data_IF_911194714129
#
_entry.id   IF_911194714129
#
_cell.length_a   1.000
_cell.length_b   1.000
_cell.length_c   1.000
_cell.angle_alpha   90.00
_cell.angle_beta   90.00
_cell.angle_gamma   90.00
#
_symmetry.space_group_name_H-M   'P 1'
#
loop_
_entity.id
_entity.type
_entity.pdbx_description
1 polymer ?
#
# COMPACT_ATOMS: atom_id res chain seq x y z
N UNK A 1 7.52 -16.60 -1.89
CA UNK A 1 6.96 -17.82 -3.49
C UNK A 1 6.55 -16.45 -4.00
N UNK A 2 5.86 -15.61 -4.15
CA UNK A 2 4.79 -14.38 -4.92
C UNK A 2 6.49 -13.67 -5.84
N UNK A 3 7.07 -13.13 -5.77
CA UNK A 3 8.67 -12.88 -6.11
C UNK A 3 9.29 -14.01 -7.07
N UNK A 4 9.14 -15.40 -6.83
CA UNK A 4 9.70 -16.20 -7.92
C UNK A 4 8.56 -16.18 -8.73
N UNK A 5 7.53 -16.38 -8.79
CA UNK A 5 6.43 -16.62 -9.70
C UNK A 5 6.06 -15.40 -10.70
N UNK A 6 6.31 -13.91 -10.29
CA UNK A 6 6.65 -13.50 -10.93
C UNK A 6 7.91 -13.15 -11.88
N UNK A 7 8.95 -13.62 -11.36
CA UNK A 7 10.19 -13.96 -12.27
C UNK A 7 9.80 -14.90 -12.75
N UNK A 8 9.44 -15.62 -13.32
CA UNK A 8 8.94 -17.12 -13.90
C UNK A 8 8.33 -16.48 -14.97
N UNK A 9 7.12 -15.81 -14.62
CA UNK A 9 6.39 -15.48 -15.57
C UNK A 9 6.66 -14.33 -16.48
N UNK A 10 7.34 -13.35 -16.01
CA UNK A 10 8.51 -12.41 -16.48
C UNK A 10 9.25 -13.05 -17.72
N UNK A 11 10.09 -14.09 -17.15
CA UNK A 11 10.63 -15.00 -18.25
C UNK A 11 10.04 -15.32 -19.40
N UNK A 12 8.77 -15.63 -19.02
CA UNK A 12 7.95 -16.56 -20.24
C UNK A 12 7.52 -15.57 -21.09
N UNK A 13 7.22 -14.55 -20.43
CA UNK A 13 6.32 -13.12 -21.25
C UNK A 13 7.65 -12.64 -22.60
N UNK A 14 8.96 -12.47 -21.51
CA UNK A 14 10.06 -12.39 -22.67
C UNK A 14 10.81 -13.46 -23.47
N UNK A 15 10.76 -14.47 -23.02
CA UNK A 15 10.86 -15.82 -23.93
C UNK A 15 9.97 -15.70 -25.27
N UNK A 16 8.36 -15.42 -24.98
CA UNK A 16 7.22 -15.12 -25.99
C UNK A 16 7.49 -13.92 -26.79
N UNK A 17 8.01 -13.01 -26.34
CA UNK A 17 8.46 -11.84 -26.96
C UNK A 17 9.50 -11.60 -27.95
N UNK A 18 10.39 -12.25 -27.58
CA UNK A 18 11.50 -12.52 -28.46
C UNK A 18 11.14 -13.63 -29.62
N UNK A 19 10.50 -14.59 -29.35
CA UNK A 19 10.12 -16.12 -30.09
C UNK A 19 9.49 -15.46 -31.11
N UNK A 20 8.19 -14.36 -30.75
CA UNK A 20 7.45 -13.71 -31.86
C UNK A 20 7.82 -12.64 -32.66
N UNK A 21 8.93 -11.55 -31.57
CA UNK A 21 9.55 -10.53 -32.97
C UNK A 21 10.14 -10.80 -33.72
N UNK A 22 10.89 -12.25 -33.53
CA UNK A 22 12.59 -12.17 -33.82
C UNK A 22 12.15 -13.91 -35.58
N UNK A 23 10.52 -13.54 -35.50
CA UNK A 23 9.43 -14.61 -36.24
C UNK A 23 10.37 -16.27 -36.41
N UNK A 24 10.49 -16.66 -35.26
CA UNK A 24 11.55 -17.61 -34.72
C UNK A 24 11.17 -18.87 -35.28
N UNK A 25 9.68 -19.14 -35.52
CA UNK A 25 9.22 -20.42 -35.70
C UNK A 25 8.13 -20.78 -37.10
N UNK A 26 8.25 -19.85 -37.93
CA UNK A 26 8.23 -19.80 -39.18
C UNK A 26 9.34 -19.74 -40.37
N UNK A 27 10.37 -20.93 -40.56
CA UNK A 27 11.46 -20.96 -41.12
C UNK A 27 11.11 -21.01 -43.16
N UNK A 28 9.94 -21.11 -43.51
CA UNK A 28 9.41 -20.62 -44.93
C UNK A 28 9.11 -20.31 -45.66
N UNK A 29 8.50 -18.72 -45.07
CA UNK A 29 7.67 -17.90 -45.96
C UNK A 29 8.16 -16.59 -45.16
N UNK A 30 9.04 -15.59 -45.53
CA UNK A 30 9.54 -14.59 -44.54
C UNK A 30 8.29 -13.32 -45.01
N UNK A 31 7.51 -13.32 -44.10
CA UNK A 31 6.17 -12.59 -44.65
C UNK A 31 6.44 -11.21 -43.89
N UNK A 32 6.47 -9.74 -44.56
CA UNK A 32 7.30 -8.73 -44.00
C UNK A 32 6.35 -7.88 -43.17
N UNK A 33 4.94 -8.89 -42.84
CA UNK A 33 3.90 -7.87 -41.90
C UNK A 33 3.95 -8.88 -40.64
N UNK A 34 4.59 -9.92 -40.45
CA UNK A 34 5.29 -10.27 -38.80
C UNK A 34 5.66 -9.24 -38.04
N UNK A 35 5.05 -9.11 -37.65
CA UNK A 35 5.57 -7.81 -36.08
C UNK A 35 4.81 -6.63 -36.73
N UNK A 36 4.38 -6.11 -37.25
CA UNK A 36 3.40 -4.94 -38.08
C UNK A 36 2.05 -4.81 -37.78
N UNK A 37 1.70 -5.90 -37.35
CA UNK A 37 -0.07 -6.46 -37.02
C UNK A 37 -0.48 -5.24 -36.21
N UNK A 38 -1.45 -4.61 -36.44
CA UNK A 38 -2.04 -3.58 -35.21
C UNK A 38 -3.47 -4.63 -34.64
N UNK A 39 -4.16 -4.38 -33.80
CA UNK A 39 -5.08 -5.12 -33.55
C UNK A 39 -6.48 -4.79 -33.89
N UNK A 40 -6.78 -3.88 -34.79
CA UNK A 40 -7.58 -3.39 -35.48
C UNK A 40 -7.48 -4.65 -37.05
N UNK A 41 -5.95 -4.85 -37.39
CA UNK A 41 -5.99 -5.77 -38.81
C UNK A 41 -6.68 -7.00 -38.28
N UNK A 42 -6.61 -7.39 -36.93
CA UNK A 42 -7.16 -8.90 -36.43
C UNK A 42 -8.55 -9.08 -36.00
N UNK A 43 -8.94 -7.71 -36.37
CA UNK A 43 -10.24 -7.59 -35.96
C UNK A 43 -11.04 -7.47 -37.40
N UNK A 44 -10.00 -7.01 -38.90
CA UNK A 44 -10.68 -6.75 -39.44
C UNK A 44 -10.67 -7.88 -40.47
N UNK A 45 -9.95 -9.07 -40.44
CA UNK A 45 -9.34 -10.18 -41.11
C UNK A 45 -10.59 -11.25 -41.26
N UNK A 46 -11.16 -11.53 -42.29
CA UNK A 46 -11.94 -12.32 -42.99
C UNK A 46 -11.67 -13.62 -43.24
N UNK A 47 -10.46 -13.76 -42.43
CA UNK A 47 -9.40 -15.30 -42.67
C UNK A 47 -9.80 -16.07 -41.77
N UNK A 48 -9.51 -17.63 -42.10
CA UNK A 48 -9.57 -18.33 -41.62
C UNK A 48 -8.66 -18.70 -40.51
N UNK A 49 -9.15 -18.97 -39.26
CA UNK A 49 -7.94 -18.97 -38.12
C UNK A 49 -6.38 -19.50 -37.97
N UNK A 50 -6.39 -20.23 -38.76
CA UNK A 50 -5.34 -21.04 -39.32
C UNK A 50 -4.55 -20.40 -40.18
N UNK A 51 -4.85 -19.62 -41.02
CA UNK A 51 -3.95 -18.44 -41.82
C UNK A 51 -3.30 -16.66 -40.70
N UNK A 52 -4.41 -16.78 -40.30
CA UNK A 52 -4.04 -15.81 -38.76
C UNK A 52 -3.71 -16.20 -37.71
N UNK A 53 -3.05 -17.03 -37.53
CA UNK A 53 -2.52 -17.82 -36.01
C UNK A 53 -1.37 -17.15 -36.04
N UNK A 54 -0.29 -16.72 -37.14
CA UNK A 54 0.83 -16.10 -36.63
C UNK A 54 0.61 -14.77 -36.67
N UNK A 55 -0.55 -13.96 -36.95
CA UNK A 55 -0.53 -12.74 -36.33
C UNK A 55 -1.54 -12.61 -35.17
N UNK A 56 -2.04 -13.71 -34.68
CA UNK A 56 -2.60 -13.65 -32.95
C UNK A 56 -1.00 -14.07 -32.35
N UNK A 57 -0.39 -15.10 -32.68
CA UNK A 57 0.84 -15.40 -31.82
C UNK A 57 1.80 -13.63 -31.58
N UNK A 58 1.66 -12.98 -32.78
CA UNK A 58 2.09 -12.03 -32.84
C UNK A 58 2.06 -10.78 -32.29
N UNK A 59 0.77 -11.06 -31.62
CA UNK A 59 0.00 -9.81 -30.90
C UNK A 59 -0.11 -10.19 -29.04
N UNK A 60 -0.49 -11.40 -29.30
CA UNK A 60 -0.58 -12.22 -27.85
C UNK A 60 0.76 -11.88 -26.68
N UNK A 61 1.78 -11.50 -26.91
CA UNK A 61 2.59 -10.86 -25.71
C UNK A 61 2.24 -9.52 -25.38
N UNK A 62 2.30 -8.52 -26.18
CA UNK A 62 1.61 -7.31 -26.47
C UNK A 62 0.23 -7.38 -25.37
N UNK A 63 -0.41 -8.31 -25.65
CA UNK A 63 -2.05 -8.24 -25.01
C UNK A 63 -1.59 -8.55 -23.32
N UNK A 64 -1.26 -9.69 -23.32
CA UNK A 64 -0.57 -10.33 -21.89
C UNK A 64 0.27 -9.04 -21.05
N UNK A 65 1.02 -8.28 -22.15
CA UNK A 65 1.73 -7.30 -21.23
C UNK A 65 0.88 -5.76 -20.61
N UNK A 66 -0.32 -5.40 -21.33
CA UNK A 66 -1.05 -4.90 -21.66
C UNK A 66 -1.59 -5.18 -20.38
N UNK A 67 -2.28 -6.45 -20.59
CA UNK A 67 -3.63 -7.29 -19.01
C UNK A 67 -2.12 -7.38 -18.09
N UNK A 68 -1.41 -7.76 -17.76
CA UNK A 68 -0.21 -7.73 -16.61
C UNK A 68 -0.36 -6.23 -16.10
N UNK A 69 0.51 -5.11 -17.16
CA UNK A 69 0.26 -3.85 -16.45
C UNK A 69 -1.13 -3.34 -16.35
N UNK A 70 -2.26 -3.86 -16.67
CA UNK A 70 -3.48 -3.27 -16.52
C UNK A 70 -4.23 -3.50 -14.45
N UNK A 71 -3.69 -4.98 -14.39
CA UNK A 71 -3.51 -5.83 -13.29
C UNK A 71 -3.09 -4.96 -12.43
N UNK A 72 -1.64 -4.74 -12.80
CA UNK A 72 -0.70 -3.62 -11.53
C UNK A 72 -1.08 -2.45 -11.47
N UNK A 73 -1.27 -1.74 -12.60
CA UNK A 73 -2.29 -0.32 -12.21
C UNK A 73 -3.58 -0.06 -11.40
N UNK A 74 -4.26 -1.64 -11.26
CA UNK A 74 -5.65 -1.33 -10.45
C UNK A 74 -5.26 -2.01 -8.89
N UNK A 75 -3.55 -2.27 -8.88
CA UNK A 75 -3.28 -3.28 -7.82
C UNK A 75 -2.61 -1.73 -7.15
N UNK A 76 -1.82 -1.33 -7.95
CA UNK A 76 -1.04 0.07 -7.09
C UNK A 76 -2.16 1.13 -7.00
N UNK A 77 -2.86 1.59 -7.57
CA UNK A 77 -4.18 2.56 -7.36
C UNK A 77 -4.94 2.08 -6.39
N UNK A 78 -4.67 1.06 -5.85
CA UNK A 78 -5.86 0.51 -4.39
C UNK A 78 -5.18 0.71 -3.53
N UNK A 79 -3.82 0.46 -3.42
CA UNK A 79 -2.38 0.63 -2.54
C UNK A 79 -2.29 2.01 -2.41
N UNK A 80 -2.44 2.82 -3.50
CA UNK A 80 -2.30 4.29 -3.14
C UNK A 80 -3.67 5.12 -2.60
N UNK A 81 -5.06 4.62 -2.60
CA UNK A 81 -5.78 5.05 -2.44
C UNK A 81 -5.97 4.36 -0.56
N UNK A 82 -5.99 3.42 0.03
CA UNK A 82 -6.12 2.90 1.05
C UNK A 82 -5.23 3.12 2.33
N UNK A 83 -3.48 2.78 1.64
CA UNK A 83 -2.75 2.66 2.61
C UNK A 83 -1.10 3.37 1.99
N UNK A 84 -1.07 4.40 1.48
CA UNK A 84 -0.28 5.50 1.20
C UNK A 84 0.02 5.86 2.48
N UNK A 85 0.85 6.48 2.53
CA UNK A 85 1.67 6.83 4.15
C UNK A 85 1.29 8.68 3.80
N UNK A 86 1.36 8.84 2.64
CA UNK A 86 1.54 10.23 1.83
C UNK A 86 0.29 10.43 1.06
N UNK A 87 -0.66 11.08 1.67
CA UNK A 87 -1.90 10.98 1.10
C UNK A 87 -2.14 12.50 0.46
N UNK A 88 -2.41 12.44 -1.39
CA UNK A 88 -2.29 12.88 -2.19
C UNK A 88 -3.58 13.96 -1.97
N UNK A 89 -3.72 14.94 -1.74
CA UNK A 89 -5.18 15.33 -1.83
C UNK A 89 -5.88 15.50 -2.97
N UNK A 90 -4.93 15.49 -4.23
CA UNK A 90 -5.50 15.99 -6.01
C UNK A 90 -6.06 14.63 -6.73
N UNK A 91 -6.42 15.18 -7.87
CA UNK A 91 -7.26 14.14 -8.29
C UNK A 91 -6.57 13.05 -9.26
N UNK A 92 -5.25 13.82 -9.50
CA UNK A 92 -4.05 13.34 -10.16
C UNK A 92 -3.15 12.80 -9.54
N UNK A 93 -3.72 11.64 -8.55
CA UNK A 93 -3.05 10.87 -7.57
C UNK A 93 -1.72 10.39 -8.80
N UNK A 94 -0.58 10.48 -8.26
CA UNK A 94 0.62 10.07 -8.46
C UNK A 94 0.26 8.38 -8.44
N UNK A 95 -0.19 7.73 -8.33
CA UNK A 95 -0.46 6.17 -8.55
C UNK A 95 -1.54 6.02 -9.85
N UNK A 96 -2.18 6.73 -10.25
CA UNK A 96 -3.00 7.00 -11.16
C UNK A 96 -2.03 6.90 -12.71
N UNK A 97 -0.89 7.42 -12.87
CA UNK A 97 0.31 7.64 -14.08
C UNK A 97 0.28 5.93 -14.40
N UNK A 98 0.64 4.82 -13.72
CA UNK A 98 0.91 3.92 -14.76
C UNK A 98 -0.73 3.59 -15.06
N UNK A 99 -1.90 4.02 -14.43
CA UNK A 99 -2.96 2.93 -15.42
C UNK A 99 -3.34 4.28 -16.92
N UNK A 100 -2.89 5.42 -17.38
CA UNK A 100 -2.30 6.36 -17.72
C UNK A 100 -1.46 5.72 -18.83
N UNK A 101 -0.38 4.99 -18.61
CA UNK A 101 0.77 4.81 -19.45
C UNK A 101 0.30 3.58 -20.14
N UNK A 102 -0.46 2.85 -19.07
CA UNK A 102 -1.49 1.47 -19.56
C UNK A 102 -2.04 1.61 -21.01
N UNK A 103 -3.10 3.10 -20.71
CA UNK A 103 -3.75 3.26 -21.36
C UNK A 103 -3.12 3.66 -22.76
N UNK A 104 -2.04 4.63 -22.98
CA UNK A 104 -1.47 5.13 -23.71
C UNK A 104 -0.49 3.75 -24.43
N UNK A 105 -0.34 2.85 -23.82
CA UNK A 105 0.48 1.50 -24.52
C UNK A 105 -0.37 0.81 -25.17
N UNK A 106 -1.87 0.64 -24.70
CA UNK A 106 -2.95 0.29 -25.56
C UNK A 106 -3.42 0.95 -26.89
N UNK A 107 -3.33 2.20 -26.40
CA UNK A 107 -4.33 3.35 -27.63
C UNK A 107 -2.51 3.34 -28.85
N UNK A 108 -1.59 3.25 -28.47
CA UNK A 108 -0.24 3.00 -29.52
C UNK A 108 -0.76 1.87 -30.26
N UNK A 109 -1.65 0.73 -29.79
CA UNK A 109 -1.98 -0.30 -30.75
C UNK A 109 -2.70 0.14 -31.61
N UNK A 110 -3.66 0.53 -31.67
CA UNK A 110 -4.84 0.83 -32.55
C UNK A 110 -4.38 1.77 -34.46
N UNK A 111 -3.56 2.57 -34.03
CA UNK A 111 -3.39 3.05 -34.99
C UNK A 111 -2.58 2.06 -36.46
N UNK A 112 -3.58 2.30 -37.51
CA UNK A 112 -2.59 1.17 -38.83
C UNK A 112 -1.42 2.10 -39.32
N UNK A 113 -1.80 3.07 -40.11
CA UNK A 113 -0.55 3.80 -41.01
C UNK A 113 0.59 4.37 -40.48
N UNK A 114 0.27 4.66 -39.03
CA UNK A 114 1.92 4.90 -37.98
C UNK A 114 2.01 3.79 -37.23
N UNK A 115 1.85 2.85 -37.31
CA UNK A 115 1.79 2.07 -36.03
C UNK A 115 3.28 1.80 -35.23
N UNK A 116 4.65 1.68 -36.44
CA UNK A 116 5.96 1.25 -35.49
C UNK A 116 5.90 2.94 -34.79
N UNK A 117 5.24 4.03 -35.01
CA UNK A 117 5.54 5.00 -34.30
C UNK A 117 4.81 5.17 -32.82
N UNK A 118 3.91 4.83 -33.46
CA UNK A 118 2.30 4.86 -32.49
C UNK A 118 2.87 3.75 -31.18
N UNK A 119 2.92 2.77 -31.68
CA UNK A 119 3.78 1.86 -30.28
C UNK A 119 4.49 1.65 -30.14
N UNK A 120 6.00 2.35 -30.38
CA UNK A 120 7.17 2.55 -29.76
C UNK A 120 6.90 3.91 -28.75
N UNK A 121 6.19 4.84 -29.09
CA UNK A 121 5.65 5.73 -28.16
C UNK A 121 5.03 5.59 -27.09
N UNK A 122 3.37 4.64 -27.19
CA UNK A 122 3.00 3.40 -26.08
C UNK A 122 3.72 3.38 -24.86
N UNK A 123 4.68 2.05 -25.95
CA UNK A 123 6.04 1.52 -24.56
C UNK A 123 6.73 3.06 -24.15
N UNK A 124 7.26 3.47 -24.30
CA UNK A 124 8.00 5.15 -24.35
C UNK A 124 7.48 5.48 -23.08
N UNK A 125 6.07 6.04 -23.40
CA UNK A 125 5.34 6.23 -22.09
C UNK A 125 4.62 5.80 -21.16
N UNK A 126 5.03 3.89 -21.25
CA UNK A 126 4.83 3.23 -19.95
C UNK A 126 5.87 2.93 -18.97
N UNK A 127 7.13 3.06 -19.61
CA UNK A 127 8.37 2.97 -19.35
C UNK A 127 8.38 4.06 -18.55
N UNK A 128 8.03 5.39 -18.89
CA UNK A 128 8.22 7.10 -18.39
C UNK A 128 7.41 6.53 -16.83
N UNK A 129 6.16 6.49 -17.22
CA UNK A 129 5.25 6.48 -15.88
C UNK A 129 5.47 5.09 -15.42
N UNK A 130 6.15 4.00 -15.04
CA UNK A 130 7.00 3.44 -14.37
C UNK A 130 8.15 3.95 -13.56
N UNK A 131 9.21 4.31 -14.31
CA UNK A 131 9.76 5.54 -13.72
C UNK A 131 9.24 6.60 -12.58
N UNK A 132 8.19 7.37 -12.78
CA UNK A 132 7.88 8.13 -11.89
C UNK A 132 7.13 7.45 -10.78
N UNK A 133 6.05 6.20 -11.28
CA UNK A 133 6.12 5.24 -9.88
C UNK A 133 7.16 4.93 -9.13
N UNK A 134 8.00 4.49 -9.95
CA UNK A 134 8.83 3.77 -8.70
C UNK A 134 10.27 5.25 -8.19
N UNK A 135 9.91 6.20 -8.34
CA UNK A 135 10.26 7.27 -7.47
C UNK A 135 9.27 7.74 -6.57
N UNK A 136 8.10 7.44 -6.88
CA UNK A 136 7.22 7.54 -5.36
C UNK A 136 7.03 6.63 -4.76
N UNK A 137 7.17 5.40 -5.16
CA UNK A 137 7.39 3.89 -4.19
C UNK A 137 9.19 4.53 -3.14
N UNK A 138 9.90 5.24 -3.72
CA UNK A 138 11.15 5.33 -3.06
C UNK A 138 10.82 6.52 -1.72
N UNK A 139 9.92 7.20 -2.60
CA UNK A 139 9.83 7.99 -0.88
C UNK A 139 8.41 7.97 0.25
N UNK A 140 7.50 6.46 -0.77
CA UNK A 140 6.98 6.12 0.55
C UNK A 140 7.52 5.15 1.13
N UNK A 141 8.58 4.63 0.80
CA UNK A 141 9.34 3.49 1.66
C UNK A 141 10.21 4.07 2.77
N UNK A 142 11.20 5.67 1.96
CA UNK A 142 11.87 5.89 3.39
C UNK A 142 10.78 6.97 4.20
N UNK A 143 9.78 7.19 3.86
CA UNK A 143 8.47 7.73 4.97
C UNK A 143 8.54 6.54 5.78
N UNK A 144 7.91 5.86 5.42
CA UNK A 144 7.85 4.37 5.90
C UNK A 144 9.00 3.82 7.15
N UNK A 145 9.93 3.98 6.64
CA UNK A 145 11.34 3.81 7.51
C UNK A 145 11.82 5.30 8.59
N UNK A 146 11.78 6.03 8.49
CA UNK A 146 11.47 7.17 9.42
C UNK A 146 10.59 7.08 10.69
N UNK A 147 8.93 6.03 9.80
CA UNK A 147 8.42 6.02 10.93
C UNK A 147 8.59 4.86 12.04
N UNK A 148 9.41 3.61 11.52
CA UNK A 148 9.64 2.61 11.93
C UNK A 148 10.83 3.13 12.64
N UNK A 149 11.82 4.13 12.51
CA UNK A 149 13.01 4.55 13.50
C UNK A 149 12.77 5.50 14.72
N UNK A 150 11.06 6.29 14.44
CA UNK A 150 10.43 6.76 15.37
C UNK A 150 10.05 6.10 16.40
N UNK A 151 9.12 4.76 16.40
CA UNK A 151 8.87 4.10 17.37
C UNK A 151 9.87 3.41 18.25
N UNK A 152 10.78 3.02 17.34
CA UNK A 152 11.99 2.50 18.16
C UNK A 152 12.42 3.46 19.16
N UNK A 153 12.91 4.88 18.85
CA UNK A 153 13.23 5.94 19.53
C UNK A 153 11.89 6.10 20.46
N UNK A 154 10.82 6.06 20.21
CA UNK A 154 9.83 6.05 21.61
C UNK A 154 10.22 4.67 22.36
N UNK A 155 9.97 3.53 21.87
CA UNK A 155 10.57 2.02 22.70
C UNK A 155 11.36 2.52 23.65
N UNK A 156 12.73 3.13 23.06
CA UNK A 156 13.73 2.74 23.91
C UNK A 156 13.40 3.89 25.06
N UNK A 157 13.30 5.10 24.69
CA UNK A 157 12.47 6.38 25.43
C UNK A 157 11.62 5.76 26.66
N UNK A 158 10.65 4.84 26.76
CA UNK A 158 9.74 4.35 27.38
C UNK A 158 10.37 2.99 28.67
N UNK A 159 11.59 2.47 28.04
CA UNK A 159 12.28 1.64 29.04
C UNK A 159 13.04 2.35 29.61
N UNK A 160 13.39 3.22 29.04
CA UNK A 160 14.52 3.95 29.83
C UNK A 160 14.09 5.00 31.36
N UNK A 161 12.45 4.67 30.79
CA UNK A 161 11.81 5.71 31.89
C UNK A 161 11.28 4.70 32.81
N UNK A 162 10.93 3.59 32.58
CA UNK A 162 10.61 2.53 33.43
C UNK A 162 11.81 2.04 34.61
N UNK A 163 12.91 1.88 33.79
CA UNK A 163 14.02 1.82 34.47
C UNK A 163 14.43 2.56 35.78
N UNK A 164 14.25 3.99 34.85
CA UNK A 164 14.97 4.94 35.84
C UNK A 164 13.74 5.14 37.18
N UNK A 165 12.23 4.80 36.93
CA UNK A 165 11.16 4.25 37.66
C UNK A 165 11.47 3.57 38.77
N UNK A 166 11.60 2.43 38.56
CA UNK A 166 12.44 1.31 39.11
C UNK A 166 13.26 1.29 40.16
N UNK A 167 14.70 2.31 39.69
CA UNK A 167 15.71 2.38 40.27
C UNK A 167 15.59 3.61 41.69
N UNK A 168 14.55 4.68 41.29
CA UNK A 168 14.11 5.20 42.03
C UNK A 168 13.33 5.18 43.58
N UNK A 169 12.26 3.81 43.09
CA UNK A 169 11.79 3.69 43.96
C UNK A 169 12.21 2.46 44.75
N UNK A 170 13.38 1.58 44.25
CA UNK A 170 14.52 0.83 45.13
C UNK A 170 15.15 1.61 45.73
N UNK A 171 15.57 2.88 45.76
CA UNK A 171 16.27 3.83 46.28
C UNK A 171 15.21 4.26 47.76
N UNK A 172 14.24 4.28 47.25
CA UNK A 172 13.02 4.79 48.30
C UNK A 172 12.80 4.04 49.87
N UNK A 173 12.91 2.57 48.96
CA UNK A 173 12.63 1.56 49.98
C UNK A 173 14.08 1.30 50.46
N UNK A 174 15.26 1.61 50.41
CA UNK A 174 16.07 1.47 50.98
C UNK A 174 16.81 2.55 51.85
N UNK A 175 15.46 3.67 51.52
CA UNK A 175 16.05 4.66 52.62
C UNK A 175 14.92 4.84 53.72
N UNK A 176 13.59 3.68 53.60
CA UNK A 176 12.71 3.48 55.33
C UNK A 176 13.70 3.46 55.97
N UNK A 177 13.13 4.22 57.65
CA UNK A 177 13.86 4.45 58.35
C UNK A 177 13.51 2.91 59.24
N UNK A 178 14.57 1.91 59.70
CA UNK A 178 13.77 0.64 60.33
C UNK A 178 12.65 0.81 60.62
N UNK A 179 11.78 -0.27 60.52
CA UNK A 179 10.26 0.14 61.18
C UNK A 179 11.06 -0.19 62.79
N UNK A 180 10.51 0.92 63.53
CA UNK A 180 11.05 0.59 65.06
C UNK A 180 9.63 0.26 65.61
N UNK A 181 9.95 -0.86 66.24
CA UNK A 181 9.06 -2.02 66.66
C UNK A 181 8.03 -1.68 67.22
N UNK A 182 7.07 -1.66 66.74
CA UNK A 182 5.57 -1.08 67.09
C UNK A 182 5.14 -2.22 68.00
N UNK A 183 5.61 -2.06 69.30
CA UNK A 183 5.28 -3.32 70.46
C UNK A 183 3.31 -3.71 70.07
N UNK A 184 3.65 -5.04 70.06
CA UNK A 184 2.29 -5.34 69.93
C UNK A 184 1.21 -5.33 70.90
N UNK A 185 0.20 -4.51 70.59
CA UNK A 185 -0.70 -3.70 70.98
C UNK A 185 -1.83 -5.01 71.30
N UNK A 186 -1.70 -5.60 72.13
CA UNK A 186 -1.86 -7.40 71.82
C UNK A 186 -2.69 -7.48 73.62
N UNK A 187 -2.52 -6.35 74.21
CA UNK A 187 -2.87 -6.61 75.70
C UNK A 187 -3.58 -4.89 76.02
N UNK A 188 -5.09 -4.56 75.81
CA UNK A 188 -5.84 -3.82 76.33
C UNK A 188 -7.12 -3.99 76.13
N UNK A 189 -7.71 -4.59 77.17
CA UNK A 189 -9.09 -4.86 77.24
C UNK A 189 -9.95 -3.68 77.62
N UNK A 190 -11.01 -3.80 76.92
CA UNK A 190 -12.21 -2.90 76.96
C UNK A 190 -12.96 -2.35 77.54
N UNK A 191 -13.77 -1.33 77.17
CA UNK A 191 -14.62 -0.74 77.75
C UNK A 191 -14.46 0.79 76.92
N UNK A 192 -15.22 1.29 75.98
CA UNK A 192 -16.69 0.86 75.48
C UNK A 192 -17.48 2.32 75.35
N UNK A 193 -18.25 2.38 74.69
CA UNK A 193 -19.55 3.49 73.88
C UNK A 193 -19.43 3.81 72.55
N UNK A 194 -20.35 3.59 72.25
CA UNK A 194 -21.04 4.74 71.30
C UNK A 194 -20.63 6.22 71.01
N UNK A 195 -20.50 6.73 70.20
CA UNK A 195 -21.37 7.87 69.32
C UNK A 195 -21.31 7.99 68.11
N UNK A 196 -22.89 7.94 67.66
CA UNK A 196 -22.77 9.21 66.12
C UNK A 196 -22.18 10.23 65.95
N UNK A 197 -21.70 11.16 64.77
CA UNK A 197 -22.98 11.97 64.38
C UNK A 197 -21.57 12.56 62.91
N UNK A 198 -22.33 13.73 62.07
CA UNK A 198 -22.53 13.38 60.85
C UNK A 198 -21.47 13.82 60.08
N UNK A 199 -21.41 13.64 58.77
CA UNK A 199 -21.70 14.82 57.46
C UNK A 199 -20.92 16.24 57.94
N UNK A 200 -19.86 16.10 56.73
CA UNK A 200 -19.32 17.86 56.10
C UNK A 200 -19.12 17.70 54.67
N UNK A 201 -20.19 17.74 54.07
CA UNK A 201 -20.08 18.56 52.21
C UNK A 201 -19.67 19.74 52.46
N UNK A 202 -18.55 19.48 51.24
CA UNK A 202 -18.37 20.87 50.69
C UNK A 202 -17.78 20.66 49.54
N UNK A 203 -18.75 21.13 48.52
CA UNK A 203 -18.88 21.48 47.17
C UNK A 203 -17.32 22.45 46.88
N UNK A 204 -17.37 22.48 45.16
CA UNK A 204 -16.91 23.74 45.10
C UNK A 204 -15.52 23.47 43.93
N UNK A 205 -15.97 23.99 42.89
CA UNK A 205 -15.04 24.32 41.38
C UNK A 205 -14.78 23.42 40.63
N UNK A 206 -15.48 23.03 39.50
CA UNK A 206 -15.57 23.81 38.58
C UNK A 206 -14.53 23.70 37.14
N UNK A 207 -14.81 23.18 36.04
CA UNK A 207 -13.79 23.45 34.94
C UNK A 207 -13.76 22.79 33.84
N UNK A 208 -14.70 23.26 32.75
CA UNK A 208 -15.01 22.97 31.31
C UNK A 208 -15.71 21.59 30.90
N UNK A 209 -16.49 21.57 30.07
CA UNK A 209 -17.53 21.66 28.84
C UNK A 209 -16.08 21.40 27.57
N UNK A 210 -16.94 20.53 27.00
CA UNK A 210 -15.72 20.21 25.44
C UNK A 210 -17.25 19.46 24.74
N UNK A 211 -18.27 19.64 24.41
CA UNK A 211 -19.03 18.92 23.75
C UNK A 211 -18.97 18.20 22.82
N UNK A 212 -19.03 16.79 22.63
CA UNK A 212 -18.79 15.89 21.54
C UNK A 212 -19.80 16.04 20.56
N UNK A 213 -19.99 16.60 19.77
CA UNK A 213 -21.32 16.30 18.72
C UNK A 213 -21.42 14.83 18.14
N UNK A 214 -22.15 14.14 18.70
CA UNK A 214 -22.68 13.07 17.96
C UNK A 214 -23.00 13.20 15.90
N UNK A 215 -22.25 13.34 15.09
CA UNK A 215 -22.90 13.49 13.69
C UNK A 215 -23.26 12.04 13.64
N UNK A 216 -24.46 12.15 13.61
CA UNK A 216 -25.62 11.41 12.80
C UNK A 216 -25.56 11.52 11.09
N UNK A 217 -24.73 10.39 10.83
CA UNK A 217 -24.73 10.53 9.11
C UNK A 217 -25.76 9.36 8.87
N UNK A 218 -27.10 9.57 8.48
CA UNK A 218 -28.28 9.11 7.70
C UNK A 218 -28.02 8.41 6.48
N UNK A 219 -28.34 7.44 5.88
CA UNK A 219 -29.08 6.72 4.95
C UNK A 219 -28.05 7.42 3.87
N UNK A 220 -27.19 6.58 3.46
CA UNK A 220 -27.11 6.77 1.77
C UNK A 220 -27.46 5.44 1.17
N UNK A 221 -28.87 5.50 0.22
CA UNK A 221 -29.40 4.56 -0.18
C UNK A 221 -28.52 4.04 -1.06
N UNK A 222 -28.19 2.95 -1.52
CA UNK A 222 -27.85 2.18 -2.73
C UNK A 222 -28.52 1.61 -3.58
N UNK A 223 -28.79 2.53 -4.76
CA UNK A 223 -29.98 1.29 -5.90
C UNK A 223 -29.17 1.15 -5.99
N UNK A 224 -29.55 -0.14 -6.63
CA UNK A 224 -28.44 -1.16 -7.62
C UNK A 224 -29.10 -0.35 -8.92
#
# INVERSE_FOLDING_TARGET
>A
MLRNVVGIIAGCLIGIGVVVNFDLVHIRHIDPEAGNVSWLELFESEKTIEEDLHKVLGVLPTALLILANFYFAVVMWRYGSNSSMIIHSSYLNPWVWQLIGTFGLAAGQFPKDDFRITSNSGEALLVLTIVFLMNEVDKDMKAANEFVDFLEAIEDKTNSADENAQIAASMRSANDPPATPTLSKSMFWGFGSNDKIPELDKDGEKGEQGGGEIVEMSSIEVRL
#
